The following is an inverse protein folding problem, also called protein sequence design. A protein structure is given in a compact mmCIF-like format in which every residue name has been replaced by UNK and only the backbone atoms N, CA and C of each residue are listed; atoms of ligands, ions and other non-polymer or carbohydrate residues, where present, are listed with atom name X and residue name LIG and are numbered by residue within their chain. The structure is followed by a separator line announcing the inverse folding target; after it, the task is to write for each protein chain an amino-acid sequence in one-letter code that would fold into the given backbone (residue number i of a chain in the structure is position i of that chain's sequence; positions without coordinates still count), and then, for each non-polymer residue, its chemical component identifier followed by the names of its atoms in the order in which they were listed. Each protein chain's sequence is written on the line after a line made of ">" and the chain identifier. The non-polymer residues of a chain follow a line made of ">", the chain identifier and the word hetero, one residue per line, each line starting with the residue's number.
data_IF_882693301334
#
_entry.id   IF_882693301334
#
_cell.length_a   1.000
_cell.length_b   1.000
_cell.length_c   1.000
_cell.angle_alpha   90.00
_cell.angle_beta   90.00
_cell.angle_gamma   90.00
#
_symmetry.space_group_name_H-M   'P 1'
#
loop_
_entity.id
_entity.type
_entity.pdbx_description
1 polymer ?
#
# COMPACT_ATOMS: atom_id res chain seq x y z
N UNK A 1 1.85 27.70 5.41
CA UNK A 1 0.68 26.97 4.94
C UNK A 1 0.84 25.96 4.62
N UNK A 2 0.28 25.37 6.06
CA UNK A 2 0.21 23.83 6.24
C UNK A 2 -0.35 22.85 4.68
N UNK A 3 0.87 22.22 4.01
CA UNK A 3 0.19 21.35 3.35
C UNK A 3 -0.72 20.41 3.76
N UNK A 4 -1.89 20.24 3.63
CA UNK A 4 -2.77 19.40 3.82
C UNK A 4 -2.93 18.22 2.90
N UNK A 5 -2.17 17.88 1.97
CA UNK A 5 -1.89 17.13 0.99
C UNK A 5 -2.78 15.73 1.07
N UNK A 6 -3.18 15.27 1.77
CA UNK A 6 -4.18 14.49 1.85
C UNK A 6 -5.18 14.34 3.00
N UNK A 7 -5.94 15.75 2.29
CA UNK A 7 -7.57 15.77 2.37
C UNK A 7 -8.19 14.74 2.01
N UNK A 8 -8.05 13.16 1.20
CA UNK A 8 -8.56 12.15 1.37
C UNK A 8 -7.83 10.66 1.57
N UNK A 9 -7.49 10.75 3.12
CA UNK A 9 -7.08 9.91 3.56
C UNK A 9 -8.24 8.16 3.45
N UNK A 10 -7.53 7.66 2.43
CA UNK A 10 -8.25 5.88 2.20
C UNK A 10 -7.49 5.20 3.19
N UNK A 11 -8.50 4.54 4.20
CA UNK A 11 -7.35 3.30 4.82
C UNK A 11 -7.90 1.91 4.15
N UNK A 12 -7.04 1.23 3.90
CA UNK A 12 -7.46 -0.13 3.54
C UNK A 12 -8.22 -0.82 4.76
N UNK A 13 -9.31 -1.16 4.26
CA UNK A 13 -10.53 -2.10 5.48
C UNK A 13 -10.03 -3.57 4.69
N UNK A 14 -9.98 -4.19 3.52
CA UNK A 14 -9.80 -5.52 3.39
C UNK A 14 -8.61 -5.14 2.14
N UNK A 15 -7.96 -7.02 2.01
CA UNK A 15 -6.96 -6.85 1.15
C UNK A 15 -7.48 -8.59 1.04
N UNK A 16 -7.40 -8.90 -0.44
CA UNK A 16 -8.05 -10.18 -0.84
C UNK A 16 -6.67 -11.24 -1.54
N UNK A 17 -6.63 -12.43 -1.90
CA UNK A 17 -5.14 -13.56 -1.95
C UNK A 17 -4.88 -13.03 -3.79
N UNK A 18 -5.93 -12.03 -3.98
CA UNK A 18 -5.72 -11.44 -5.61
C UNK A 18 -4.46 -10.16 -5.23
N UNK A 19 -4.81 -9.45 -4.59
CA UNK A 19 -4.00 -8.16 -4.76
C UNK A 19 -5.05 -6.91 -4.22
N UNK A 20 -6.28 -7.24 -4.03
CA UNK A 20 -7.35 -6.28 -4.37
C UNK A 20 -7.49 -5.90 -2.78
N UNK A 21 -7.46 -4.48 -2.81
CA UNK A 21 -7.20 -3.29 -1.73
C UNK A 21 -9.18 -2.76 -1.75
N UNK A 22 -9.47 -3.02 -0.53
CA UNK A 22 -10.74 -2.25 -0.34
C UNK A 22 -10.22 -1.19 0.71
N UNK A 23 -10.85 0.18 0.41
CA UNK A 23 -10.47 1.72 1.51
C UNK A 23 -11.79 2.26 1.87
N UNK A 24 -11.69 2.80 2.64
CA UNK A 24 -12.32 4.16 3.43
C UNK A 24 -12.41 5.15 2.02
N UNK A 25 -14.28 5.48 2.19
CA UNK A 25 -14.47 6.71 1.10
C UNK A 25 -13.84 5.97 -0.38
N UNK A 26 -14.43 5.12 -0.77
CA UNK A 26 -14.12 4.84 -2.15
C UNK A 26 -14.93 5.93 -3.66
N UNK A 27 -15.50 6.17 -2.99
CA UNK A 27 -16.18 6.96 -3.79
C UNK A 27 -16.16 8.51 -4.16
N UNK A 28 -17.12 9.08 -5.78
CA UNK A 28 -16.36 10.31 -5.80
C UNK A 28 -14.90 10.61 -6.00
N UNK A 29 -13.99 9.99 -6.37
CA UNK A 29 -12.21 10.38 -6.66
C UNK A 29 -12.67 11.20 -7.71
N UNK A 30 -12.31 12.03 -8.30
CA UNK A 30 -12.38 12.51 -9.66
C UNK A 30 -11.12 12.50 -9.99
N UNK A 31 -11.03 12.86 -11.11
CA UNK A 31 -9.19 12.83 -11.94
C UNK A 31 -8.58 13.76 -11.56
N UNK A 32 -7.26 13.41 -11.35
CA UNK A 32 -6.31 14.20 -10.37
C UNK A 32 -6.36 14.55 -9.40
N UNK A 33 -7.72 14.13 -8.60
CA UNK A 33 -7.62 13.75 -7.39
C UNK A 33 -6.20 13.64 -6.77
N UNK A 34 -5.78 14.00 -5.35
CA UNK A 34 -4.96 13.15 -4.23
C UNK A 34 -5.75 12.06 -3.70
N UNK A 35 -4.95 11.23 -3.96
CA UNK A 35 -4.89 9.65 -3.14
C UNK A 35 -3.89 9.66 -2.29
N UNK A 36 -4.19 9.97 -0.97
CA UNK A 36 -3.18 9.04 0.39
C UNK A 36 -3.93 7.99 0.73
N UNK A 37 -3.02 6.65 0.30
CA UNK A 37 -3.57 5.20 0.91
C UNK A 37 -2.67 4.95 2.07
N UNK A 38 -3.03 4.69 3.39
CA UNK A 38 -3.04 4.00 4.42
C UNK A 38 -3.40 2.44 4.68
N UNK A 39 -1.78 1.33 4.09
CA UNK A 39 -1.81 0.38 4.62
C UNK A 39 -2.11 -0.10 5.74
N UNK A 40 -3.42 -0.77 6.85
CA UNK A 40 -3.68 -1.02 7.66
C UNK A 40 -3.39 -2.59 8.54
N UNK A 41 -3.73 -2.93 7.10
CA UNK A 41 -3.52 -4.95 6.17
C UNK A 41 -2.08 -5.20 6.16
N UNK A 42 -1.64 -6.22 6.93
CA UNK A 42 -0.12 -6.63 6.84
C UNK A 42 -0.36 -7.29 5.28
N UNK A 43 0.30 -7.18 4.22
CA UNK A 43 0.31 -8.22 2.88
C UNK A 43 0.85 -9.55 3.57
N UNK A 44 2.03 -10.03 4.24
CA UNK A 44 2.24 -11.09 4.28
C UNK A 44 1.23 -12.37 4.75
N UNK A 45 0.05 -11.70 5.40
CA UNK A 45 -0.76 -12.21 6.58
C UNK A 45 -1.82 -12.70 5.71
N UNK A 46 -1.79 -12.23 4.64
CA UNK A 46 -3.13 -12.54 3.40
C UNK A 46 -2.41 -13.47 2.07
N UNK A 47 -1.17 -12.70 2.13
CA UNK A 47 -0.63 -13.69 0.63
C UNK A 47 0.67 -14.29 0.95
N UNK A 48 0.66 -15.36 0.48
CA UNK A 48 1.54 -16.46 1.45
C UNK A 48 2.20 -16.80 0.49
N UNK A 49 2.27 -16.57 -1.17
CA UNK A 49 2.75 -16.77 -2.24
C UNK A 49 3.51 -15.80 -3.27
N UNK A 50 3.50 -16.21 -4.11
CA UNK A 50 4.33 -15.07 -5.27
C UNK A 50 3.35 -13.27 -4.73
N UNK A 51 4.20 -13.05 -4.54
CA UNK A 51 3.62 -11.52 -4.53
C UNK A 51 2.65 -11.40 -6.15
N UNK A 52 1.94 -10.37 -6.07
CA UNK A 52 0.91 -10.55 -7.22
C UNK A 52 0.82 -8.44 -7.23
N UNK A 53 -0.15 -7.97 -7.98
CA UNK A 53 -0.19 -6.95 -8.29
C UNK A 53 -1.08 -6.05 -7.46
N UNK A 54 -0.97 -5.03 -6.87
CA UNK A 54 -1.84 -4.08 -6.08
C UNK A 54 -3.12 -3.89 -7.15
N UNK A 55 -4.33 -3.77 -7.07
CA UNK A 55 -5.62 -3.26 -7.53
C UNK A 55 -6.45 -2.49 -6.53
N UNK A 56 -7.21 -1.42 -6.48
CA UNK A 56 -7.96 -0.74 -5.49
C UNK A 56 -9.54 -0.36 -5.70
N UNK A 57 -10.61 -1.05 -5.01
CA UNK A 57 -11.84 -0.30 -5.69
C UNK A 57 -11.79 0.92 -5.50
N UNK A 58 -12.09 1.65 -6.27
CA UNK A 58 -12.15 2.89 -6.67
C UNK A 58 -13.25 3.70 -7.24
N UNK A 59 -14.58 4.57 -7.02
CA UNK A 59 -15.37 4.35 -7.51
C UNK A 59 -16.53 3.24 -8.10
N UNK A 60 -16.44 2.66 -7.68
CA UNK A 60 -16.97 0.82 -7.88
C UNK A 60 -16.15 -0.24 -8.72
N UNK A 61 -15.26 0.49 -9.39
CA UNK A 61 -14.60 -0.28 -10.49
C UNK A 61 -13.01 -0.69 -9.93
N UNK A 62 -12.53 -1.84 -9.86
CA UNK A 62 -11.18 -2.34 -9.58
C UNK A 62 -9.78 -1.53 -10.47
N UNK A 63 -9.09 -0.69 -9.97
CA UNK A 63 -8.30 -0.20 -10.79
C UNK A 63 -6.82 -0.64 -10.40
N UNK A 64 -5.67 -0.57 -11.44
CA UNK A 64 -4.41 -0.98 -10.82
C UNK A 64 -3.43 0.25 -10.22
N UNK A 65 -2.79 0.21 -9.34
CA UNK A 65 -2.06 0.57 -8.63
C UNK A 65 -0.45 1.03 -9.28
N UNK A 66 -0.43 1.81 -9.73
CA UNK A 66 1.04 2.17 -10.52
C UNK A 66 2.06 3.15 -9.45
N UNK A 67 3.30 2.35 -9.72
CA UNK A 67 4.57 3.90 -9.48
C UNK A 67 4.33 4.89 -10.44
N UNK A 68 5.70 5.51 -10.15
CA UNK A 68 5.70 6.85 -11.39
C UNK A 68 6.35 6.68 -12.57
N UNK A 69 6.69 5.31 -12.64
CA UNK A 69 7.02 4.90 -14.10
C UNK A 69 5.82 4.47 -14.67
N UNK A 70 5.09 4.19 -14.39
CA UNK A 70 4.04 3.19 -15.22
C UNK A 70 3.78 2.09 -14.21
N UNK A 71 4.65 1.15 -13.75
CA UNK A 71 4.80 0.17 -13.23
C UNK A 71 3.94 -0.77 -12.27
N UNK A 72 3.12 -1.65 -12.34
CA UNK A 72 2.51 -2.42 -11.29
C UNK A 72 2.92 -1.96 -9.91
N UNK A 73 2.56 -1.81 -9.02
CA UNK A 73 3.09 -2.48 -7.40
C UNK A 73 2.70 -3.53 -6.84
N UNK A 74 3.48 -4.11 -6.53
CA UNK A 74 3.31 -5.14 -6.14
C UNK A 74 3.40 -5.17 -4.71
N UNK A 75 2.62 -6.54 -4.41
CA UNK A 75 2.47 -6.79 -2.54
C UNK A 75 3.38 -6.80 -1.80
N UNK A 76 5.16 -7.22 -2.04
CA UNK A 76 6.27 -7.08 -1.31
C UNK A 76 6.65 -5.62 -1.50
N UNK A 77 6.08 -4.46 -2.34
CA UNK A 77 6.67 -3.38 -2.16
C UNK A 77 5.88 -1.58 -1.22
N UNK A 78 4.33 -2.65 -0.65
CA UNK A 78 4.09 -1.80 0.54
C UNK A 78 3.92 -2.63 1.68
N UNK A 79 4.49 -1.86 2.46
CA UNK A 79 4.51 -1.68 3.99
C UNK A 79 3.40 -1.19 5.26
N UNK A 80 3.06 -1.56 6.20
CA UNK A 80 1.72 -1.24 7.02
C UNK A 80 2.29 -0.40 7.52
N UNK A 81 1.02 0.61 8.17
CA UNK A 81 1.14 1.82 9.06
C UNK A 81 1.98 3.18 8.20
N UNK A 82 2.34 2.46 7.04
CA UNK A 82 3.14 3.51 5.91
C UNK A 82 1.73 4.58 5.42
N UNK A 83 1.75 5.85 5.33
CA UNK A 83 0.90 6.82 3.77
C UNK A 83 1.63 6.87 3.22
N UNK A 84 1.29 6.43 2.24
CA UNK A 84 1.52 6.81 0.30
C UNK A 84 0.74 7.62 0.05
N UNK A 85 1.21 8.17 -0.63
CA UNK A 85 1.05 9.41 -1.32
C UNK A 85 0.40 9.13 -2.80
N UNK A 86 -0.48 9.81 -3.60
CA UNK A 86 -0.92 9.28 -4.42
C UNK A 86 -1.43 10.53 -5.68
N UNK A 87 -1.91 9.88 -6.47
CA UNK A 87 -3.19 10.49 -7.42
C UNK A 87 -3.74 9.53 -8.10
N UNK A 88 -5.24 9.90 -8.02
CA UNK A 88 -6.14 9.03 -8.99
C UNK A 88 -6.17 10.00 -10.18
N UNK A 89 -5.94 8.84 -11.69
CA UNK A 89 -5.76 9.17 -13.19
C UNK A 89 -6.70 8.51 -13.48
N UNK A 90 -7.50 9.58 -14.58
CA UNK A 90 -8.55 8.97 -15.55
C UNK A 90 -8.32 8.69 -16.81
N UNK A 91 -7.81 8.16 -17.81
CA UNK A 91 -7.08 8.52 -19.04
C UNK A 91 -8.22 7.64 -19.96
N UNK A 92 -8.10 7.94 -21.42
CA UNK A 92 -8.72 7.21 -22.55
C UNK A 92 -8.43 5.42 -22.29
N UNK A 93 -7.83 5.29 -21.85
CA UNK A 93 -6.76 3.36 -22.21
C UNK A 93 -7.69 2.91 -20.45
N UNK A 94 -7.98 3.59 -19.65
CA UNK A 94 -8.33 3.43 -18.19
C UNK A 94 -8.03 4.31 -17.36
N UNK A 95 -8.75 4.32 -15.96
CA UNK A 95 -8.04 4.68 -14.65
C UNK A 95 -6.97 4.18 -13.72
N UNK A 96 -6.89 4.45 -13.21
CA UNK A 96 -5.24 3.86 -12.25
C UNK A 96 -5.12 5.03 -10.82
N UNK A 97 -4.02 4.42 -10.28
CA UNK A 97 -3.74 5.13 -8.94
C UNK A 97 -1.80 5.24 -9.15
N UNK A 98 -1.44 6.55 -8.95
CA UNK A 98 -0.29 6.15 -9.16
C UNK A 98 0.56 7.61 -7.95
N UNK A 99 1.52 5.87 -7.22
CA UNK A 99 1.80 6.47 -6.01
C UNK A 99 3.40 6.95 -6.09
N UNK A 100 3.82 8.04 -5.21
CA UNK A 100 5.16 8.72 -5.58
C UNK A 100 5.81 8.26 -4.05
N UNK A 101 5.54 7.69 -3.20
CA UNK A 101 6.34 6.90 -1.93
C UNK A 101 6.56 5.62 -2.17
N UNK A 102 6.49 5.01 -3.21
CA UNK A 102 6.86 3.14 -2.62
C UNK A 102 8.69 3.59 -2.94
N UNK A 103 8.79 2.74 -1.72
CA UNK A 103 10.12 2.60 -1.36
C UNK A 103 10.54 1.46 -2.67
N UNK A 104 11.95 1.90 -3.80
CA UNK A 104 12.29 1.12 -4.30
C UNK A 104 12.68 0.31 -3.89
N UNK A 105 13.13 -1.08 -3.32
CA UNK A 105 13.26 -1.94 -2.39
C UNK A 105 14.06 -1.99 -1.83
N UNK A 106 14.98 -1.83 -0.58
CA UNK A 106 15.38 -1.81 0.48
C UNK A 106 15.29 -3.24 0.95
N UNK A 107 15.68 -4.25 0.67
CA UNK A 107 14.84 -5.76 1.64
C UNK A 107 15.21 -5.24 3.11
N UNK A 108 14.76 -4.88 3.68
CA UNK A 108 14.05 -5.07 5.43
C UNK A 108 14.92 -6.77 6.01
N UNK A 109 15.90 -6.60 5.64
CA UNK A 109 17.06 -8.22 6.34
C UNK A 109 16.35 -7.91 7.74
N UNK A 110 15.43 -9.07 8.28
CA UNK A 110 15.34 -9.33 9.99
C UNK A 110 16.19 -8.49 10.70
N UNK A 111 15.72 -8.15 11.47
CA UNK A 111 16.27 -7.88 12.44
C UNK A 111 15.51 -8.51 13.75
N UNK A 112 16.09 -9.53 13.12
CA UNK A 112 15.85 -10.57 14.41
C UNK A 112 17.36 -10.98 14.97
N UNK A 113 17.19 -9.72 16.04
CA UNK A 113 18.11 -10.30 17.04
C UNK A 113 17.57 -11.06 18.47
N UNK A 114 17.53 -12.59 17.66
CA UNK A 114 17.33 -13.66 18.77
C UNK A 114 18.50 -13.22 20.13
N UNK A 115 17.80 -12.61 21.20
CA UNK A 115 17.74 -12.45 22.44
C UNK A 115 18.07 -13.63 23.17
N UNK A 116 18.65 -14.64 22.41
CA UNK A 116 18.71 -15.72 23.69
C UNK A 116 19.50 -14.87 24.89
N UNK A 117 19.10 -15.08 25.99
CA UNK A 117 19.78 -14.60 27.01
C UNK A 117 20.28 -16.09 28.16
N UNK A 118 20.64 -16.92 27.77
CA UNK A 118 21.46 -17.92 28.75
C UNK A 118 22.09 -17.40 29.45
N UNK A 119 22.41 -17.13 31.01
CA UNK A 119 23.09 -17.53 31.69
C UNK A 119 22.76 -17.51 33.08
N UNK A 120 21.62 -18.66 33.90
CA UNK A 120 22.13 -19.52 34.68
C UNK A 120 22.72 -19.23 35.81
N UNK A 121 22.39 -19.33 36.98
CA UNK A 121 22.04 -19.56 38.44
C UNK A 121 23.82 -19.55 39.24
N UNK A 122 23.49 -19.11 40.39
CA UNK A 122 25.00 -19.34 40.89
C UNK A 122 24.76 -18.48 42.57
N UNK A 123 24.55 -19.36 43.53
CA UNK A 123 24.09 -19.10 44.80
C UNK A 123 24.37 -17.61 45.39
#
# INVERSE_FOLDING_TARGET
>A
MSCNCCQCLHKTTGLSTAGLLTVTNPNNVGNFDNFCLLLTICPDSVITGVPVAYTVTVNGTAIPILDIWGYPVMTDRLRTRKVYRGRYITTSEGSHITLTNVACGETDVAATIASTSTTSEGD
#
